data_IF_332192977205
#
_entry.id   IF_332192977205
#
_cell.length_a   1.000
_cell.length_b   1.000
_cell.length_c   1.000
_cell.angle_alpha   90.00
_cell.angle_beta   90.00
_cell.angle_gamma   90.00
#
_symmetry.space_group_name_H-M   'P 1'
#
loop_
_entity.id
_entity.type
_entity.pdbx_description
1 polymer ?
#
# COMPACT_ATOMS: atom_id res chain seq x y z
N UNK A 1 -17.29 -4.21 -21.55
CA UNK A 1 -18.14 -3.65 -20.62
C UNK A 1 -17.62 -3.20 -19.29
N UNK A 2 -17.76 -1.80 -18.78
CA UNK A 2 -16.89 -1.01 -17.87
C UNK A 2 -17.75 -1.63 -16.70
N UNK A 3 -17.43 -2.73 -16.14
CA UNK A 3 -18.10 -2.62 -14.78
C UNK A 3 -17.23 -1.48 -13.89
N UNK A 4 -18.02 -0.03 -13.79
CA UNK A 4 -17.65 0.78 -12.71
C UNK A 4 -18.55 0.79 -11.69
N UNK A 5 -17.95 -0.15 -10.85
CA UNK A 5 -18.26 -0.21 -9.30
C UNK A 5 -18.76 1.14 -8.47
N UNK A 6 -20.14 1.27 -8.02
CA UNK A 6 -20.29 2.70 -8.06
C UNK A 6 -20.26 2.21 -6.45
N UNK A 7 -19.09 3.22 -5.68
CA UNK A 7 -18.22 3.06 -4.65
C UNK A 7 -19.42 3.42 -3.77
N UNK A 8 -20.57 4.43 -3.28
CA UNK A 8 -21.71 4.60 -2.91
C UNK A 8 -22.87 3.87 -2.81
N UNK A 9 -22.60 2.65 -3.05
CA UNK A 9 -24.04 1.60 -3.01
C UNK A 9 -24.06 0.61 -1.40
N UNK A 10 -24.63 1.33 -0.75
CA UNK A 10 -25.18 0.21 0.69
C UNK A 10 -25.29 -1.21 0.68
N UNK A 11 -25.01 -1.91 -0.89
CA UNK A 11 -25.91 -2.86 -0.87
C UNK A 11 -24.55 -3.75 -1.53
N UNK A 12 -23.18 -3.16 -1.48
CA UNK A 12 -22.03 -4.17 -2.01
C UNK A 12 -22.07 -5.25 -1.29
N UNK A 13 -22.12 -6.08 -0.93
CA UNK A 13 -21.64 -7.62 -0.64
C UNK A 13 -20.23 -8.14 -0.50
N UNK A 14 -19.42 -7.23 0.08
CA UNK A 14 -18.19 -7.31 0.36
C UNK A 14 -17.68 -8.73 0.24
N UNK A 15 -18.11 -9.89 1.22
CA UNK A 15 -17.92 -11.07 1.07
C UNK A 15 -17.91 -11.61 -0.53
N UNK A 16 -18.48 -11.13 -1.04
CA UNK A 16 -18.58 -11.85 -2.46
C UNK A 16 -17.38 -10.96 -3.46
N UNK A 17 -17.12 -9.84 -3.03
CA UNK A 17 -16.00 -9.26 -4.06
C UNK A 17 -15.10 -9.79 -3.53
N UNK A 18 -14.67 -10.31 -2.09
CA UNK A 18 -13.48 -10.85 -1.36
C UNK A 18 -13.20 -12.01 -2.30
N UNK A 19 -14.11 -12.90 -2.66
CA UNK A 19 -14.02 -14.34 -3.04
C UNK A 19 -13.95 -13.95 -4.49
N UNK A 20 -14.21 -12.78 -5.65
CA UNK A 20 -14.10 -12.98 -7.25
C UNK A 20 -13.13 -11.67 -7.41
N UNK A 21 -12.28 -11.18 -6.54
CA UNK A 21 -11.45 -10.49 -6.26
C UNK A 21 -10.34 -10.78 -6.10
N UNK A 22 -9.06 -11.04 -7.21
CA UNK A 22 -8.06 -11.70 -7.06
C UNK A 22 -6.96 -10.42 -6.47
N UNK A 23 -7.13 -9.04 -5.98
CA UNK A 23 -6.28 -8.34 -4.78
C UNK A 23 -6.55 -8.21 -3.98
N UNK A 24 -7.56 -8.99 -3.15
CA UNK A 24 -7.22 -9.14 -1.95
C UNK A 24 -6.39 -10.35 -1.18
N UNK A 25 -6.44 -11.29 -2.33
CA UNK A 25 -5.45 -12.48 -1.91
C UNK A 25 -4.13 -12.17 -1.88
N UNK A 26 -3.86 -11.19 -2.95
CA UNK A 26 -2.35 -10.61 -3.35
C UNK A 26 -2.10 -9.55 -1.88
N UNK A 27 -2.95 -9.38 -1.47
CA UNK A 27 -2.58 -8.35 -0.23
C UNK A 27 -1.96 -9.14 1.33
N UNK A 28 -3.48 -10.33 1.44
CA UNK A 28 -3.03 -11.41 2.01
C UNK A 28 -1.80 -12.66 2.03
N UNK A 29 -1.57 -12.78 0.38
CA UNK A 29 -0.39 -13.07 0.30
C UNK A 29 1.00 -12.36 1.31
N UNK A 30 1.16 -10.92 0.36
CA UNK A 30 2.42 -9.66 1.13
C UNK A 30 2.48 -10.44 2.50
N UNK A 31 1.26 -10.08 3.43
CA UNK A 31 1.62 -9.88 4.51
C UNK A 31 1.91 -11.51 4.95
N UNK A 32 1.45 -13.18 4.23
CA UNK A 32 1.72 -14.42 5.04
C UNK A 32 3.47 -14.21 4.50
N UNK A 33 3.88 -13.23 3.40
CA UNK A 33 5.65 -13.77 2.89
C UNK A 33 6.33 -12.99 3.89
N UNK A 34 5.74 -11.61 4.67
CA UNK A 34 6.45 -10.58 5.51
C UNK A 34 6.26 -11.70 6.58
N UNK A 35 5.39 -12.31 7.12
CA UNK A 35 5.59 -13.57 8.71
C UNK A 35 6.23 -14.32 8.23
N UNK A 36 6.76 -15.30 7.20
CA UNK A 36 7.48 -16.07 6.83
C UNK A 36 9.08 -15.99 6.89
N UNK A 37 9.45 -14.32 6.57
CA UNK A 37 10.16 -13.40 6.22
C UNK A 37 10.85 -13.46 7.96
N UNK A 38 10.34 -13.91 8.80
CA UNK A 38 10.44 -13.24 10.22
C UNK A 38 10.31 -12.05 10.94
N UNK A 39 9.00 -11.49 10.14
CA UNK A 39 8.86 -9.92 10.65
C UNK A 39 7.53 -10.62 11.68
N UNK A 40 7.90 -10.51 13.13
CA UNK A 40 6.97 -10.75 14.48
C UNK A 40 5.34 -10.01 14.35
N UNK A 41 5.59 -8.88 13.54
CA UNK A 41 3.91 -8.54 13.64
C UNK A 41 3.60 -8.76 12.24
N UNK A 42 4.02 -9.41 11.41
CA UNK A 42 3.18 -9.77 10.29
C UNK A 42 3.07 -11.63 10.33
N UNK A 43 3.65 -11.84 11.61
CA UNK A 43 3.48 -13.43 11.95
C UNK A 43 1.89 -13.59 13.47
N UNK A 44 1.92 -12.12 13.90
CA UNK A 44 0.96 -12.03 14.90
C UNK A 44 -0.42 -11.68 13.97
N UNK A 45 -0.52 -10.66 13.42
CA UNK A 45 -1.60 -10.56 12.37
C UNK A 45 -1.83 -11.65 11.25
N UNK A 46 -1.63 -12.63 10.87
CA UNK A 46 -1.12 -13.78 10.36
C UNK A 46 -2.54 -14.21 11.15
N UNK A 47 -1.63 -15.06 12.45
CA UNK A 47 -2.62 -15.50 13.69
C UNK A 47 -3.89 -14.84 13.89
N UNK A 48 -3.79 -13.58 14.12
CA UNK A 48 -4.62 -13.28 14.46
C UNK A 48 -6.23 -13.44 13.32
N UNK A 49 -5.97 -13.67 12.01
CA UNK A 49 -6.82 -13.17 11.11
C UNK A 49 -7.32 -14.63 10.59
N UNK A 50 -6.36 -15.81 11.19
CA UNK A 50 -6.73 -17.18 11.12
C UNK A 50 -6.19 -17.58 9.67
N UNK A 51 -4.98 -16.73 9.06
CA UNK A 51 -4.36 -17.06 7.53
C UNK A 51 -3.71 -18.18 7.75
N UNK A 52 -3.85 -19.28 6.69
CA UNK A 52 -3.46 -20.22 6.08
C UNK A 52 -2.66 -20.39 4.64
N UNK A 53 -1.97 -20.95 4.24
CA UNK A 53 -1.21 -20.80 3.03
C UNK A 53 -1.41 -21.01 1.92
N UNK A 54 -2.59 -21.93 2.25
CA UNK A 54 -3.54 -22.22 0.80
C UNK A 54 -4.54 -21.68 0.81
N UNK A 55 -5.22 -20.37 1.48
CA UNK A 55 -5.96 -19.48 1.28
C UNK A 55 -5.38 -18.44 0.98
N UNK A 56 -4.02 -17.74 0.83
CA UNK A 56 -3.65 -17.65 0.72
C UNK A 56 -3.06 -17.64 -0.87
N UNK A 57 -2.68 -18.40 -1.47
CA UNK A 57 -2.08 -19.07 -2.84
C UNK A 57 -3.23 -18.87 -4.05
N UNK A 58 -2.38 -18.46 -4.92
CA UNK A 58 -3.46 -18.35 -6.01
C UNK A 58 -2.67 -19.44 -7.09
N UNK A 59 -3.35 -19.40 -8.43
CA UNK A 59 -2.34 -20.30 -9.31
C UNK A 59 -1.44 -20.03 -10.14
N UNK A 60 -1.09 -18.55 -10.09
CA UNK A 60 0.51 -18.10 -10.40
C UNK A 60 1.58 -19.03 -9.33
N UNK A 61 1.20 -18.58 -8.40
CA UNK A 61 2.31 -19.16 -7.18
C UNK A 61 2.29 -20.64 -7.07
N UNK A 62 1.51 -21.27 -7.47
CA UNK A 62 1.03 -22.76 -7.25
C UNK A 62 2.30 -23.22 -8.63
N UNK A 63 2.75 -22.44 -9.67
CA UNK A 63 3.77 -22.84 -10.67
C UNK A 63 4.92 -22.28 -10.80
N UNK A 64 5.26 -21.27 -9.93
CA UNK A 64 6.66 -21.12 -9.29
C UNK A 64 7.64 -21.78 -9.17
N UNK A 65 9.28 -22.03 -9.23
CA UNK A 65 10.09 -22.48 -8.98
C UNK A 65 10.43 -22.14 -7.76
N UNK A 66 11.03 -23.19 -6.99
CA UNK A 66 11.41 -22.56 -5.42
C UNK A 66 12.25 -21.54 -5.22
N UNK A 67 13.13 -21.17 -6.76
CA UNK A 67 14.24 -20.31 -6.33
C UNK A 67 13.06 -18.66 -7.04
N UNK A 68 12.27 -18.94 -7.54
CA UNK A 68 11.59 -17.61 -7.97
C UNK A 68 10.59 -17.06 -6.85
N UNK A 69 10.28 -18.11 -5.75
CA UNK A 69 9.73 -17.83 -4.66
C UNK A 69 10.21 -17.46 -3.78
N UNK A 70 11.70 -17.89 -3.42
CA UNK A 70 12.53 -17.21 -2.76
C UNK A 70 12.97 -15.86 -3.41
N UNK A 71 13.27 -15.62 -4.55
CA UNK A 71 13.82 -14.32 -5.67
C UNK A 71 12.65 -13.33 -4.93
N UNK A 72 10.98 -13.79 -5.69
CA UNK A 72 10.06 -12.77 -5.29
C UNK A 72 9.96 -12.25 -3.24
N UNK A 73 9.80 -13.39 -2.75
CA UNK A 73 10.62 -13.10 -1.31
C UNK A 73 11.29 -12.33 -0.59
N UNK A 74 12.59 -12.30 -1.38
CA UNK A 74 13.51 -11.26 -1.13
C UNK A 74 13.63 -9.91 -1.54
N UNK A 75 12.80 -10.10 -2.64
CA UNK A 75 12.29 -8.73 -3.38
C UNK A 75 11.45 -7.77 -2.55
N UNK A 76 10.27 -8.63 -2.15
CA UNK A 76 9.15 -8.05 -1.09
C UNK A 76 9.94 -7.13 0.44
N UNK A 77 10.65 -8.14 0.45
CA UNK A 77 11.37 -7.57 2.06
C UNK A 77 12.19 -6.44 1.43
N UNK A 78 13.11 -6.66 0.50
CA UNK A 78 13.87 -5.53 0.33
C UNK A 78 13.00 -4.24 0.12
N UNK A 79 11.50 -4.13 -0.71
CA UNK A 79 11.00 -3.00 -1.13
C UNK A 79 10.25 -2.64 0.32
N UNK A 80 9.48 -3.66 1.03
CA UNK A 80 9.14 -3.57 2.25
C UNK A 80 9.70 -2.68 3.22
N UNK A 81 10.83 -3.11 3.58
CA UNK A 81 11.79 -2.57 4.53
C UNK A 81 12.34 -1.23 4.09
N UNK A 82 12.79 -0.79 2.56
CA UNK A 82 13.22 0.31 1.80
C UNK A 82 12.29 1.36 2.18
N UNK A 83 10.81 1.04 1.61
CA UNK A 83 9.72 1.79 2.04
C UNK A 83 9.38 2.63 3.47
N UNK A 84 9.78 1.53 4.16
CA UNK A 84 9.24 2.04 5.55
C UNK A 84 10.63 2.84 6.11
N UNK A 85 11.70 2.59 5.50
CA UNK A 85 12.95 3.49 6.30
C UNK A 85 12.89 4.72 5.51
N UNK A 86 12.57 4.93 4.32
CA UNK A 86 12.45 6.23 3.60
C UNK A 86 11.14 7.01 4.08
N UNK A 87 10.32 6.60 4.76
CA UNK A 87 8.64 7.14 5.01
C UNK A 87 9.10 7.61 6.55
N UNK A 88 9.79 6.56 7.28
CA UNK A 88 10.74 7.09 8.59
C UNK A 88 11.74 8.46 8.82
N UNK A 89 12.65 8.10 7.53
CA UNK A 89 13.78 9.06 7.63
C UNK A 89 12.99 10.31 6.69
N UNK A 90 11.55 10.35 6.32
CA UNK A 90 11.14 11.57 5.91
C UNK A 90 10.80 12.87 6.86
N UNK A 91 9.84 11.91 8.41
CA UNK A 91 9.58 12.08 9.55
C UNK A 91 8.52 13.18 9.45
N UNK A 92 7.55 13.10 8.02
CA UNK A 92 6.42 12.96 7.92
C UNK A 92 5.22 12.10 8.07
N UNK A 93 3.79 12.71 7.78
CA UNK A 93 2.85 11.65 8.11
C UNK A 93 2.62 10.44 7.56
N UNK A 94 3.16 9.24 7.71
CA UNK A 94 2.82 8.27 6.71
C UNK A 94 1.58 8.04 6.27
N UNK A 95 1.28 8.03 4.95
CA UNK A 95 0.27 7.95 4.02
C UNK A 95 -0.06 6.55 3.41
N UNK A 96 0.40 5.27 3.39
CA UNK A 96 -0.13 4.04 2.68
C UNK A 96 -0.93 3.94 2.31
N UNK A 97 -0.68 3.65 0.50
CA UNK A 97 -1.45 3.90 -0.96
C UNK A 97 -1.23 2.82 -1.46
N UNK A 98 -1.71 1.28 -1.30
CA UNK A 98 -2.72 0.68 -0.72
C UNK A 98 -1.95 0.06 0.12
N UNK A 99 -2.60 0.17 1.39
CA UNK A 99 -2.10 0.00 2.69
C UNK A 99 -2.31 -1.72 2.95
N UNK A 100 -3.21 -2.47 2.25
CA UNK A 100 -3.34 -3.41 2.51
C UNK A 100 -3.45 -4.20 3.86
N UNK A 101 -2.83 -5.71 3.86
CA UNK A 101 -2.69 -5.81 5.57
C UNK A 101 -1.58 -5.80 6.08
N UNK A 102 -0.54 -4.75 5.74
CA UNK A 102 1.02 -5.10 5.73
C UNK A 102 1.16 -4.62 7.25
N UNK A 103 1.87 -4.72 7.93
CA UNK A 103 1.78 -4.55 9.24
C UNK A 103 2.53 -3.25 9.80
N UNK A 104 3.16 -2.20 8.47
CA UNK A 104 3.22 -1.09 8.97
C UNK A 104 3.07 -0.24 10.23
N UNK A 105 1.68 -0.35 10.08
CA UNK A 105 0.77 0.69 11.03
C UNK A 105 1.21 0.34 12.24
N UNK A 106 1.29 -0.68 12.76
CA UNK A 106 2.13 -1.51 14.28
C UNK A 106 2.89 -1.43 13.82
N UNK A 107 4.19 -0.93 13.41
CA UNK A 107 5.83 -0.82 13.11
C UNK A 107 5.76 0.68 13.40
N UNK A 108 5.28 1.45 12.64
CA UNK A 108 4.91 2.93 12.98
C UNK A 108 4.23 3.42 14.33
N UNK A 109 3.66 2.76 14.91
CA UNK A 109 2.78 3.20 15.73
C UNK A 109 3.69 2.63 17.11
N UNK A 110 4.87 1.80 16.81
CA UNK A 110 5.35 1.48 18.12
C UNK A 110 6.14 2.21 18.35
N UNK A 111 6.52 3.09 17.20
CA UNK A 111 8.05 4.23 16.86
C UNK A 111 7.26 5.69 17.41
N UNK A 112 5.94 5.45 18.02
CA UNK A 112 5.35 6.74 18.13
C UNK A 112 5.05 7.71 16.91
N UNK A 113 4.85 7.07 15.49
CA UNK A 113 4.81 7.87 14.67
C UNK A 113 3.37 7.67 13.73
N UNK A 114 3.00 8.95 13.09
CA UNK A 114 1.75 8.97 12.62
C UNK A 114 1.33 7.83 11.27
N UNK A 115 0.60 7.12 10.86
CA UNK A 115 0.13 6.38 9.72
C UNK A 115 -1.39 6.12 9.76
N UNK A 116 -1.71 6.63 8.29
CA UNK A 116 -2.67 6.80 7.83
C UNK A 116 -2.83 5.50 6.44
N UNK A 117 -3.52 4.51 6.51
CA UNK A 117 -3.59 3.43 6.25
C UNK A 117 -4.52 3.49 4.78
N UNK A 118 -4.63 3.79 3.47
CA UNK A 118 -5.86 3.80 2.67
C UNK A 118 -5.34 2.62 1.82
N UNK A 119 -6.95 2.34 1.22
CA UNK A 119 -7.34 1.30 0.45
C UNK A 119 -8.52 0.92 0.05
N UNK A 120 -9.28 0.21 -0.41
CA UNK A 120 -10.71 0.00 -0.84
C UNK A 120 -11.43 -0.06 0.31
N UNK A 121 -12.48 -0.39 0.35
CA UNK A 121 -13.56 -0.20 1.68
C UNK A 121 -13.53 -2.20 2.09
N UNK A 122 -12.98 -2.85 1.24
CA UNK A 122 -13.68 -3.93 2.12
C UNK A 122 -11.48 -4.12 2.48
N UNK A 123 -10.93 -4.34 1.96
CA UNK A 123 -9.79 -4.20 2.79
C UNK A 123 -9.60 -3.36 4.38
N UNK A 124 -10.02 -2.05 4.08
CA UNK A 124 -10.48 -1.60 4.97
C UNK A 124 -11.25 -1.71 6.40
N UNK A 125 -12.34 -2.36 5.99
CA UNK A 125 -12.71 -3.13 7.01
C UNK A 125 -12.47 -4.16 7.40
N UNK A 126 -11.64 -5.21 7.22
CA UNK A 126 -10.84 -6.03 8.07
C UNK A 126 -9.39 -5.13 8.45
N UNK A 127 -8.74 -4.63 7.96
CA UNK A 127 -7.35 -4.20 8.32
C UNK A 127 -7.61 -3.06 9.57
N UNK A 128 -9.07 -1.97 9.57
CA UNK A 128 -9.44 -1.43 10.45
C UNK A 128 -9.63 -2.28 11.72
N UNK A 129 -10.10 -3.49 11.77
CA UNK A 129 -10.79 -4.33 12.88
C UNK A 129 -9.12 -5.20 13.57
N UNK A 130 -8.52 -5.74 12.52
CA UNK A 130 -7.24 -6.69 13.21
C UNK A 130 -6.30 -5.76 13.27
N UNK A 131 -5.40 -5.30 12.35
CA UNK A 131 -4.45 -3.85 12.92
C UNK A 131 -4.36 -3.50 13.74
N UNK A 132 -5.10 -3.03 14.51
CA UNK A 132 -5.23 -1.89 15.51
C UNK A 132 -5.06 -2.54 17.45
N UNK A 133 -6.39 -3.87 17.04
CA UNK A 133 -5.61 -5.40 17.94
C UNK A 133 -4.41 -5.21 18.85
N UNK A 134 -3.73 -5.21 17.52
CA UNK A 134 -2.19 -5.81 18.00
C UNK A 134 -1.41 -4.19 18.38
N UNK A 135 -2.30 -3.28 18.12
CA UNK A 135 -1.15 -1.89 18.88
C UNK A 135 -1.47 -1.42 20.20
N UNK A 136 -0.65 -1.02 20.80
CA UNK A 136 -0.94 -0.53 22.40
C UNK A 136 -2.09 0.17 22.24
N UNK A 137 -1.96 0.45 23.40
CA UNK A 137 -3.55 1.43 23.64
C UNK A 137 -3.65 2.81 23.47
N UNK A 138 -2.19 3.14 23.95
CA UNK A 138 -2.23 4.86 23.93
C UNK A 138 -1.12 4.84 22.48
N UNK A 139 -1.02 4.14 21.77
CA UNK A 139 -0.53 4.18 20.15
C UNK A 139 -1.58 4.19 19.28
N UNK A 140 -2.76 3.78 19.74
CA UNK A 140 -4.03 3.60 18.67
C UNK A 140 -4.52 4.79 17.93
N UNK A 141 -4.17 5.90 18.90
CA UNK A 141 -4.43 7.35 18.52
C UNK A 141 -3.49 7.90 17.05
N UNK A 142 -2.38 6.93 16.64
CA UNK A 142 -1.56 7.48 15.77
C UNK A 142 -2.15 6.61 14.77
N UNK A 143 -2.70 5.77 14.87
CA UNK A 143 -3.12 4.87 13.21
C UNK A 143 -4.56 5.44 12.71
N UNK A 144 -4.90 5.25 11.50
CA UNK A 144 -6.11 5.77 10.97
C UNK A 144 -6.35 4.67 9.71
N UNK A 145 -7.26 4.19 9.46
CA UNK A 145 -7.77 3.47 8.21
C UNK A 145 -8.56 4.46 7.81
N UNK A 146 -8.81 4.42 6.54
CA UNK A 146 -10.07 5.14 5.26
C UNK A 146 -9.80 5.07 4.24
N UNK A 147 -11.48 4.02 3.77
CA UNK A 147 -11.92 3.48 2.53
C UNK A 147 -11.74 4.77 1.37
N UNK A 148 -10.80 4.62 0.38
CA UNK A 148 -10.62 5.44 -0.64
C UNK A 148 -10.61 4.77 -1.80
N UNK A 149 -10.86 5.87 -3.10
CA UNK A 149 -10.77 5.69 -4.81
C UNK A 149 -9.78 6.10 -4.98
N UNK A 150 -8.64 5.97 -5.15
CA UNK A 150 -7.04 6.17 -5.35
C UNK A 150 -7.44 7.09 -6.58
N UNK A 151 -8.30 6.93 -7.34
CA UNK A 151 -8.46 7.60 -9.04
C UNK A 151 -9.77 8.90 -8.46
N UNK A 152 -9.81 9.34 -7.51
CA UNK A 152 -10.97 10.27 -7.32
C UNK A 152 -10.31 11.30 -6.14
N UNK A 153 -10.16 12.15 -6.56
CA UNK A 153 -9.20 13.51 -5.87
C UNK A 153 -10.00 13.45 -4.39
N UNK A 154 -11.05 14.05 -4.57
CA UNK A 154 -12.01 14.52 -3.65
C UNK A 154 -12.45 13.05 -2.55
N UNK A 155 -11.94 11.60 -2.82
CA UNK A 155 -11.94 10.82 -1.84
C UNK A 155 -10.42 10.68 -1.10
N UNK A 156 -9.49 10.98 -1.72
CA UNK A 156 -8.35 10.95 -1.32
C UNK A 156 -8.44 12.52 -0.24
N UNK A 157 -8.62 13.60 -0.82
CA UNK A 157 -9.04 14.84 0.05
C UNK A 157 -9.41 14.71 1.22
N UNK A 158 -10.76 13.83 1.46
CA UNK A 158 -11.54 14.05 1.98
C UNK A 158 -10.46 12.68 3.25
N UNK A 159 -10.11 11.89 2.61
CA UNK A 159 -9.55 11.08 3.55
C UNK A 159 -8.21 11.73 4.65
N UNK A 160 -7.95 12.37 4.07
CA UNK A 160 -6.78 13.41 4.59
C UNK A 160 -7.09 15.16 5.04
N UNK A 161 -8.22 15.05 5.57
CA UNK A 161 -8.51 16.59 5.74
C UNK A 161 -7.88 16.82 6.93
N UNK A 162 -8.16 15.90 8.05
CA UNK A 162 -7.53 15.85 9.21
C UNK A 162 -5.81 15.23 9.75
N UNK A 163 -5.13 15.51 8.51
CA UNK A 163 -3.93 15.51 8.83
C UNK A 163 -3.79 16.56 8.55
N UNK A 164 -2.60 17.30 9.50
CA UNK A 164 -1.94 18.64 9.44
C UNK A 164 -0.38 18.32 9.40
N UNK A 165 0.27 19.44 8.22
CA UNK A 165 1.34 19.39 7.84
C UNK A 165 1.43 18.15 6.77
N UNK A 166 3.02 18.32 6.64
CA UNK A 166 3.67 17.16 5.44
C UNK A 166 3.31 15.75 5.89
N UNK A 167 2.85 15.01 4.40
CA UNK A 167 2.33 13.64 4.35
C UNK A 167 3.47 13.13 2.83
N UNK A 168 4.46 12.04 3.23
CA UNK A 168 4.81 10.87 2.92
C UNK A 168 3.79 9.92 2.88
N UNK A 169 3.49 10.13 1.20
CA UNK A 169 2.72 9.06 0.73
C UNK A 169 4.06 7.75 0.09
N UNK A 170 3.15 6.24 0.52
CA UNK A 170 3.72 5.77 0.02
C UNK A 170 2.82 4.50 -0.85
N UNK A 171 3.77 4.07 -2.28
CA UNK A 171 2.76 3.16 -3.18
C UNK A 171 3.32 2.03 -3.87
N UNK A 172 3.26 1.10 -3.02
CA UNK A 172 3.34 -0.39 -3.14
C UNK A 172 2.58 -1.24 -3.76
N UNK A 173 2.70 -1.88 -5.31
CA UNK A 173 1.88 -3.24 -6.15
C UNK A 173 0.01 -2.40 -5.94
N UNK A 174 0.26 -0.80 -6.36
CA UNK A 174 -0.98 -0.62 -7.04
C UNK A 174 -1.31 -0.18 -8.35
N UNK A 175 -0.05 0.16 -9.38
CA UNK A 175 -0.36 0.81 -10.62
C UNK A 175 -0.11 -0.22 -11.40
N UNK A 176 -0.27 -1.92 -10.89
CA UNK A 176 -0.07 -2.80 -11.64
C UNK A 176 -1.67 -3.17 -12.25
N UNK A 177 -2.74 -3.14 -11.30
CA UNK A 177 -4.24 -2.59 -11.87
C UNK A 177 -4.72 -1.83 -12.10
N UNK A 178 -4.10 -0.82 -12.56
CA UNK A 178 -4.71 0.09 -13.11
C UNK A 178 -4.38 0.52 -14.36
N UNK A 179 -4.79 1.11 -15.72
CA UNK A 179 -4.66 1.66 -17.14
C UNK A 179 -3.63 2.61 -17.00
N UNK A 180 -3.31 3.17 -18.26
CA UNK A 180 -2.51 3.91 -18.20
C UNK A 180 -3.25 5.48 -17.74
N UNK A 181 -4.03 5.59 -18.11
CA UNK A 181 -5.27 6.62 -18.05
C UNK A 181 -5.60 6.45 -16.37
N UNK A 182 -5.93 5.62 -15.62
CA UNK A 182 -6.10 5.29 -14.05
C UNK A 182 -4.93 6.03 -13.48
N UNK A 183 -3.75 5.45 -13.87
CA UNK A 183 -2.09 5.53 -12.85
C UNK A 183 -1.98 6.92 -13.47
N UNK A 184 -2.45 7.29 -14.85
CA UNK A 184 -2.05 9.47 -14.62
C UNK A 184 -3.04 9.80 -13.93
N UNK A 185 -4.33 9.62 -13.54
CA UNK A 185 -5.10 10.11 -12.40
C UNK A 185 -4.47 10.41 -11.15
N UNK A 186 -4.03 8.83 -10.99
CA UNK A 186 -3.61 9.18 -9.70
C UNK A 186 -1.98 10.04 -9.76
N UNK A 187 -1.41 9.72 -10.54
CA UNK A 187 -0.17 10.71 -10.49
C UNK A 187 -0.91 12.57 -10.11
N UNK A 188 -1.44 12.68 -10.97
CA UNK A 188 -2.32 14.10 -10.84
C UNK A 188 -2.70 14.28 -9.69
N UNK A 189 -3.51 13.47 -8.51
CA UNK A 189 -4.12 12.82 -7.27
C UNK A 189 -3.06 13.37 -6.47
N UNK A 190 -1.94 12.37 -6.21
CA UNK A 190 -1.34 12.77 -5.34
C UNK A 190 -0.25 13.81 -5.55
N UNK A 191 0.15 14.29 -6.62
CA UNK A 191 0.37 15.88 -6.71
C UNK A 191 -0.26 16.96 -6.06
N UNK A 192 -1.54 16.86 -6.59
CA UNK A 192 -2.12 17.87 -6.21
C UNK A 192 -2.46 18.22 -3.84
N UNK A 193 -2.84 16.46 -3.90
CA UNK A 193 -2.15 16.44 -2.07
C UNK A 193 -1.22 16.87 -1.67
N UNK A 194 0.37 16.58 -2.21
CA UNK A 194 1.62 16.94 -1.97
C UNK A 194 1.50 18.96 -2.25
N UNK A 195 0.57 19.41 -3.39
CA UNK A 195 0.93 20.80 -3.45
C UNK A 195 -0.12 21.15 -2.44
N UNK A 196 -0.47 20.83 -1.79
CA UNK A 196 -1.70 21.37 -0.34
C UNK A 196 -0.96 21.38 0.69
N UNK A 197 -0.65 20.11 1.01
CA UNK A 197 0.15 19.47 2.35
C UNK A 197 1.39 19.42 2.48
N UNK A 198 2.37 19.64 1.44
CA UNK A 198 3.84 19.35 1.45
C UNK A 198 4.32 18.05 1.53
N UNK A 199 5.78 17.90 1.51
CA UNK A 199 5.94 16.33 1.55
C UNK A 199 6.66 15.86 0.44
N UNK A 200 6.51 14.04 0.36
CA UNK A 200 6.89 13.52 -0.63
C UNK A 200 6.40 12.48 -1.11
N UNK A 201 6.39 11.52 -2.27
CA UNK A 201 6.01 10.35 -2.43
C UNK A 201 6.92 9.63 -3.22
N UNK A 202 6.46 8.21 -2.07
CA UNK A 202 8.01 7.32 -2.83
C UNK A 202 6.79 6.34 -3.73
N UNK A 203 7.28 6.07 -4.79
CA UNK A 203 6.92 4.67 -5.69
C UNK A 203 7.41 3.46 -5.36
N UNK A 204 6.83 2.13 -5.59
CA UNK A 204 7.89 0.86 -5.25
C UNK A 204 7.10 0.14 -6.27
N UNK A 205 6.56 -0.29 -7.59
CA UNK A 205 5.59 -0.87 -8.18
C UNK A 205 6.48 -1.55 -9.18
N UNK A 206 6.51 -2.44 -9.23
CA UNK A 206 7.34 -3.53 -10.19
C UNK A 206 6.49 -4.11 -11.10
N UNK A 207 6.82 -3.39 -12.24
CA UNK A 207 6.77 -3.60 -13.42
C UNK A 207 8.36 -4.04 -14.02
N UNK A 208 8.25 -5.33 -14.60
CA UNK A 208 9.55 -5.93 -15.04
C UNK A 208 10.64 -6.05 -14.13
N UNK A 209 11.81 -6.60 -14.10
CA UNK A 209 12.91 -7.29 -13.50
C UNK A 209 13.75 -5.80 -12.84
N UNK A 210 13.64 -4.72 -13.07
CA UNK A 210 14.13 -3.80 -12.22
C UNK A 210 13.06 -2.96 -11.18
N UNK A 211 13.29 -2.74 -9.87
CA UNK A 211 12.87 -2.13 -9.28
C UNK A 211 12.93 -0.16 -9.35
N UNK A 212 12.51 0.65 -9.40
CA UNK A 212 12.40 2.61 -9.82
C UNK A 212 11.78 2.58 -8.39
N UNK A 213 12.14 3.30 -7.06
CA UNK A 213 11.89 4.43 -6.41
C UNK A 213 11.73 5.22 -7.38
N UNK A 214 10.68 6.55 -7.40
CA UNK A 214 10.65 7.30 -8.08
C UNK A 214 9.91 8.21 -6.52
N UNK A 215 11.19 9.52 -6.53
CA UNK A 215 10.15 10.57 -5.61
C UNK A 215 10.04 11.75 -5.83
N UNK A 216 9.29 11.94 -5.46
CA UNK A 216 8.26 13.43 -5.98
C UNK A 216 8.11 14.00 -4.44
N UNK A 217 9.05 15.28 -4.70
CA UNK A 217 8.83 16.16 -3.79
C UNK A 217 7.90 17.21 -3.85
N UNK A 218 6.88 17.80 -3.14
CA UNK A 218 5.81 19.27 -2.97
C UNK A 218 6.98 20.66 -3.50
N UNK A 219 6.48 20.90 -4.80
CA UNK A 219 7.37 22.17 -5.25
C UNK A 219 8.77 22.08 -6.08
N UNK A 220 8.91 20.57 -6.00
CA UNK A 220 10.41 20.67 -6.64
C UNK A 220 10.41 19.36 -7.82
N UNK A 221 11.46 19.82 -8.78
CA UNK A 221 11.11 18.63 -9.88
C UNK A 221 11.76 17.63 -9.75
N UNK A 222 11.09 15.98 -10.11
CA UNK A 222 11.28 14.98 -9.96
C UNK A 222 13.18 14.42 -9.95
N UNK A 223 13.14 14.14 -8.67
CA UNK A 223 14.80 14.10 -8.38
C UNK A 223 14.79 12.91 -9.16
N UNK A 224 15.78 12.45 -10.40
CA UNK A 224 16.00 11.60 -10.66
C UNK A 224 17.49 10.83 -10.71
N UNK A 225 17.51 10.15 -10.20
CA UNK A 225 18.75 9.50 -9.76
C UNK A 225 19.09 9.18 -11.50
N UNK A 226 20.56 9.38 -11.59
CA UNK A 226 20.74 9.17 -13.39
C UNK A 226 20.31 7.84 -14.25
N UNK A 227 18.78 8.87 -15.17
CA UNK A 227 18.17 7.73 -15.68
C UNK A 227 18.44 8.51 -17.58
N UNK A 228 19.16 9.33 -17.49
CA UNK A 228 19.04 9.12 -19.11
C UNK A 228 19.26 7.99 -20.01
N UNK A 229 19.17 6.64 -18.95
CA UNK A 229 19.20 5.11 -20.04
C UNK A 229 17.77 4.48 -20.08
N UNK A 230 16.67 4.85 -19.42
CA UNK A 230 15.74 3.88 -19.45
C UNK A 230 14.60 4.30 -19.93
N UNK A 231 14.11 5.04 -20.96
CA UNK A 231 13.11 5.13 -21.93
C UNK A 231 13.84 5.11 -23.25
N UNK A 232 14.00 4.69 -24.30
CA UNK A 232 14.67 4.72 -25.61
C UNK A 232 13.08 5.76 -26.07
N UNK A 233 13.58 6.72 -26.91
CA UNK A 233 12.80 7.22 -27.70
C UNK A 233 12.26 6.80 -28.85
N UNK A 234 11.14 6.54 -28.48
CA UNK A 234 10.23 5.74 -29.49
C UNK A 234 9.44 6.62 -30.13
#
# INVERSE_FOLDING_TARGET
MSNTLKWNDATVDYGLLEKVNPVFNTAKMTLFQLAANGNTDAAALVRDMGLTLEATQNSATTKASPEQVLGGTIMLEIRYRTMARLAEESGDTLVDLPCGYTPRAIEFAKKGLAYYGLDLPAVIQEAAEKIPALIPPEQKKLVRFRAVDATNYTSLEKALEDVDGPVCITTEGLLMYFTDSEAGTLCDNIRRILEKKGGCWYLADVECSLQYVIVMRAGGRPVHGNHEECFPAG
#
